data_IF_464937955896
#
_entry.id   IF_464937955896
#
_cell.length_a   1.000
_cell.length_b   1.000
_cell.length_c   1.000
_cell.angle_alpha   90.00
_cell.angle_beta   90.00
_cell.angle_gamma   90.00
#
_symmetry.space_group_name_H-M   'P 1'
#
loop_
_entity.id
_entity.type
_entity.pdbx_description
1 polymer ?
#
# COMPACT_ATOMS: atom_id res chain seq x y z
N UNK A 1 40.97 -8.15 -20.10
CA UNK A 1 39.66 -7.66 -20.18
C UNK A 1 38.80 -8.27 -21.34
N UNK A 2 38.65 -9.17 -21.16
CA UNK A 2 38.07 -10.25 -22.54
C UNK A 2 36.91 -9.49 -22.87
N UNK A 3 36.64 -8.70 -24.56
CA UNK A 3 35.43 -8.57 -25.21
C UNK A 3 34.56 -9.56 -25.30
N UNK A 4 33.72 -9.90 -24.50
CA UNK A 4 32.55 -10.81 -25.20
C UNK A 4 32.27 -10.81 -26.82
N UNK A 5 32.57 -11.80 -27.90
CA UNK A 5 31.90 -12.10 -29.36
C UNK A 5 30.60 -10.90 -29.06
N UNK A 6 30.62 -10.07 -29.92
CA UNK A 6 29.25 -8.80 -30.38
C UNK A 6 28.09 -9.93 -30.18
N UNK A 7 27.31 -11.03 -30.67
CA UNK A 7 26.32 -11.88 -30.35
C UNK A 7 26.18 -12.16 -28.96
N UNK A 8 27.31 -12.73 -28.40
CA UNK A 8 27.19 -12.87 -26.53
C UNK A 8 26.69 -11.62 -25.98
N UNK A 9 27.62 -10.47 -26.75
CA UNK A 9 27.25 -9.28 -25.82
C UNK A 9 25.81 -8.33 -26.08
N UNK A 10 25.57 -8.33 -27.38
CA UNK A 10 23.65 -8.63 -27.25
C UNK A 10 22.88 -9.72 -26.65
N UNK A 11 22.81 -10.73 -26.71
CA UNK A 11 22.33 -11.57 -25.96
C UNK A 11 22.36 -11.07 -24.47
N UNK A 12 23.22 -10.93 -23.85
CA UNK A 12 23.56 -10.00 -22.10
C UNK A 12 22.79 -8.96 -22.08
N UNK A 13 22.25 -8.15 -22.94
CA UNK A 13 22.01 -6.71 -23.07
C UNK A 13 20.59 -7.46 -23.12
N UNK A 14 20.33 -7.67 -24.04
CA UNK A 14 18.58 -8.32 -24.38
C UNK A 14 18.05 -9.00 -22.97
N UNK A 15 18.89 -10.02 -22.14
CA UNK A 15 18.82 -10.53 -21.14
C UNK A 15 18.37 -9.16 -19.91
N UNK A 16 19.33 -8.16 -19.57
CA UNK A 16 19.41 -6.63 -19.05
C UNK A 16 17.67 -6.01 -19.41
N UNK A 17 17.74 -6.22 -20.50
CA UNK A 17 16.26 -5.58 -20.79
C UNK A 17 14.62 -6.20 -20.44
N UNK A 18 14.59 -7.34 -20.79
CA UNK A 18 14.18 -7.98 -20.06
C UNK A 18 13.77 -8.11 -18.35
N UNK A 19 14.74 -8.05 -17.41
CA UNK A 19 15.20 -7.80 -16.30
C UNK A 19 14.82 -6.07 -15.98
N UNK A 20 14.90 -4.87 -17.07
CA UNK A 20 14.55 -3.35 -16.25
C UNK A 20 12.85 -3.91 -16.65
N UNK A 21 12.37 -4.26 -17.47
CA UNK A 21 10.63 -4.64 -17.86
C UNK A 21 10.33 -5.19 -16.94
N UNK A 22 10.87 -6.46 -16.70
CA UNK A 22 10.24 -7.25 -15.44
C UNK A 22 10.44 -6.32 -13.90
N UNK A 23 11.38 -5.62 -13.37
CA UNK A 23 11.32 -4.39 -12.45
C UNK A 23 10.19 -3.60 -12.39
N UNK A 24 10.48 -2.85 -13.59
CA UNK A 24 9.29 -1.80 -13.73
C UNK A 24 7.61 -2.28 -13.67
N UNK A 25 7.40 -3.46 -14.14
CA UNK A 25 6.10 -4.01 -13.96
C UNK A 25 5.88 -4.42 -12.20
N UNK A 26 6.86 -5.13 -11.49
CA UNK A 26 6.57 -5.61 -10.03
C UNK A 26 6.80 -4.42 -9.37
N UNK A 27 7.20 -3.38 -9.69
CA UNK A 27 7.03 -2.03 -8.77
C UNK A 27 5.90 -1.31 -9.59
N UNK A 28 4.80 -1.50 -10.90
CA UNK A 28 3.74 -1.11 -11.02
C UNK A 28 2.98 -1.79 -10.22
N UNK A 29 2.67 -3.42 -9.85
CA UNK A 29 2.56 -4.03 -9.30
C UNK A 29 2.23 -3.43 -8.36
N UNK A 30 3.52 -3.05 -7.37
CA UNK A 30 3.37 -3.12 -6.03
C UNK A 30 2.20 -1.84 -5.89
N UNK A 31 2.35 -1.06 -6.55
CA UNK A 31 2.13 1.05 -6.48
C UNK A 31 0.29 0.29 -6.73
N UNK A 32 -0.43 -0.57 -7.51
CA UNK A 32 -1.75 -1.12 -7.56
C UNK A 32 -1.97 -1.87 -6.51
N UNK A 33 -0.88 -2.44 -5.70
CA UNK A 33 -1.63 -3.10 -4.32
C UNK A 33 -1.78 -2.28 -3.14
N UNK A 34 -0.60 -1.27 -3.12
CA UNK A 34 -0.88 0.24 -2.61
C UNK A 34 -2.25 0.63 -2.71
N UNK A 35 -2.58 0.96 -3.91
CA UNK A 35 -3.76 1.51 -4.40
C UNK A 35 -5.08 0.64 -3.69
N UNK A 36 -5.29 -0.22 -3.63
CA UNK A 36 -5.99 -1.54 -3.40
C UNK A 36 -6.47 -1.43 -1.88
N UNK A 37 -5.31 -1.50 -1.00
CA UNK A 37 -4.88 -1.33 0.45
C UNK A 37 -5.52 -0.19 0.89
N UNK A 38 -5.09 1.08 0.56
CA UNK A 38 -4.90 2.25 1.11
C UNK A 38 -7.01 2.74 1.48
N UNK A 39 -7.31 2.25 0.56
CA UNK A 39 -8.76 2.59 1.12
C UNK A 39 -9.59 1.67 2.22
N UNK A 40 -9.19 0.73 2.39
CA UNK A 40 -9.42 0.10 4.11
C UNK A 40 -9.25 0.12 5.08
N UNK A 41 -7.88 1.01 5.29
CA UNK A 41 -7.79 2.07 6.47
C UNK A 41 -8.92 2.67 6.97
N UNK A 42 -9.93 3.17 6.49
CA UNK A 42 -10.50 4.23 6.96
C UNK A 42 -11.70 4.33 5.72
N UNK A 43 -12.84 3.57 6.25
CA UNK A 43 -14.42 3.07 6.36
C UNK A 43 -15.27 4.05 6.85
N UNK A 44 -16.47 5.10 6.37
CA UNK A 44 -17.48 5.75 6.90
C UNK A 44 -18.84 5.67 5.91
N UNK A 45 -19.77 5.46 7.00
CA UNK A 45 -20.93 5.02 6.56
C UNK A 45 -21.60 5.74 5.50
N UNK A 46 -21.14 7.52 5.22
CA UNK A 46 -21.57 8.48 4.67
C UNK A 46 -19.96 9.30 4.00
N UNK A 47 -19.02 8.19 4.18
CA UNK A 47 -17.59 8.62 3.27
C UNK A 47 -17.69 8.67 1.99
N UNK A 48 -16.89 8.59 1.29
CA UNK A 48 -16.19 7.87 -0.01
C UNK A 48 -16.24 6.25 0.32
N UNK A 49 -16.91 5.29 -0.62
CA UNK A 49 -16.29 4.36 -0.31
C UNK A 49 -15.03 3.79 -1.28
N UNK A 50 -15.30 2.34 -0.67
CA UNK A 50 -13.51 2.04 -0.90
C UNK A 50 -13.09 2.44 -2.39
N UNK A 51 -14.15 1.62 -3.24
CA UNK A 51 -14.02 2.01 -4.94
C UNK A 51 -13.88 3.46 -5.22
N UNK A 52 -14.39 4.21 -4.43
CA UNK A 52 -14.31 5.92 -4.70
C UNK A 52 -13.11 6.20 -4.45
N UNK A 53 -12.55 5.94 -3.33
CA UNK A 53 -11.64 6.09 -3.18
C UNK A 53 -10.15 5.72 -3.91
N UNK A 54 -10.33 4.35 -4.67
CA UNK A 54 -9.59 3.57 -5.51
C UNK A 54 -9.55 4.44 -6.86
N UNK A 55 -10.50 5.17 -6.83
CA UNK A 55 -10.52 5.83 -8.36
C UNK A 55 -9.98 7.34 -8.00
N UNK A 56 -9.89 7.65 -6.83
CA UNK A 56 -9.02 9.14 -6.54
C UNK A 56 -7.79 8.77 -6.45
N UNK A 57 -7.26 7.46 -5.73
CA UNK A 57 -5.82 6.68 -5.93
C UNK A 57 -5.28 6.79 -7.33
N UNK A 58 -5.98 6.26 -8.29
CA UNK A 58 -5.75 5.34 -9.70
C UNK A 58 -4.76 6.55 -10.55
N UNK A 59 -5.03 7.97 -10.20
CA UNK A 59 -4.20 8.69 -10.70
C UNK A 59 -2.40 8.63 -10.10
N UNK A 60 -2.63 8.35 -9.02
CA UNK A 60 -1.29 8.71 -7.50
C UNK A 60 -0.21 8.23 -8.37
N UNK A 61 0.68 8.63 -7.76
CA UNK A 61 2.29 7.69 -7.78
C UNK A 61 2.54 7.02 -6.77
N UNK A 62 3.62 6.21 -6.78
CA UNK A 62 3.98 5.32 -5.87
C UNK A 62 4.51 6.43 -4.43
N UNK A 63 5.07 7.28 -4.43
CA UNK A 63 5.39 8.51 -3.32
C UNK A 63 4.32 9.06 -2.80
N UNK A 64 3.25 9.47 -3.25
CA UNK A 64 2.18 10.06 -3.10
C UNK A 64 1.68 8.48 -1.99
N UNK A 65 1.36 7.61 -2.77
CA UNK A 65 1.13 6.27 -1.96
C UNK A 65 1.81 6.26 -0.60
N UNK A 66 2.72 5.74 -0.58
CA UNK A 66 3.50 5.46 0.27
C UNK A 66 3.46 6.72 2.03
N UNK A 67 3.37 8.13 1.59
CA UNK A 67 2.86 8.89 2.15
C UNK A 67 1.76 9.00 2.96
N UNK A 68 0.95 8.45 1.98
CA UNK A 68 -0.95 8.05 2.60
C UNK A 68 -0.66 7.10 3.60
N UNK A 69 -0.11 6.02 3.25
CA UNK A 69 0.03 4.81 4.20
C UNK A 69 0.52 4.81 5.38
N UNK A 70 2.14 5.77 5.48
CA UNK A 70 2.43 6.60 6.56
C UNK A 70 1.61 7.37 7.48
N UNK A 71 1.07 7.75 6.84
CA UNK A 71 -0.04 8.82 7.56
C UNK A 71 -1.06 7.87 8.37
N UNK A 72 -1.47 6.64 7.61
CA UNK A 72 -2.38 5.62 8.18
C UNK A 72 -2.02 4.88 9.37
N UNK A 73 -0.59 4.98 9.29
CA UNK A 73 -0.24 3.96 10.46
C UNK A 73 0.63 4.49 11.59
N UNK A 74 0.90 6.03 11.39
CA UNK A 74 1.36 6.48 12.07
C UNK A 74 0.49 7.01 13.52
N UNK A 75 0.90 7.11 14.78
CA UNK A 75 -0.21 7.00 16.12
C UNK A 75 0.13 8.57 15.90
N UNK A 76 -1.09 9.28 15.88
CA UNK A 76 -1.69 10.97 16.21
C UNK A 76 -2.66 10.51 16.87
N UNK A 77 -2.42 11.31 18.17
CA UNK A 77 -3.29 11.75 19.11
C UNK A 77 -4.43 13.17 18.31
N UNK A 78 -4.70 12.79 17.32
CA UNK A 78 -5.76 13.22 16.43
C UNK A 78 -6.87 12.53 16.94
N UNK A 79 -8.10 13.52 17.43
CA UNK A 79 -9.32 12.80 17.92
C UNK A 79 -9.82 12.77 16.52
N UNK A 80 -10.67 11.04 17.37
CA UNK A 80 -11.23 10.53 15.94
C UNK A 80 -12.12 11.75 15.48
N UNK A 81 -12.33 12.08 14.36
CA UNK A 81 -13.53 12.94 13.21
C UNK A 81 -14.57 12.34 13.53
N UNK A 82 -15.73 12.69 14.01
CA UNK A 82 -16.82 12.51 14.09
C UNK A 82 -17.33 11.90 12.53
N UNK A 83 -17.85 10.69 12.60
CA UNK A 83 -18.73 10.45 11.14
C UNK A 83 -19.81 11.22 10.84
N UNK A 84 -19.88 11.87 10.08
CA UNK A 84 -21.14 12.79 9.30
C UNK A 84 -22.55 12.42 9.34
N UNK A 85 -23.70 12.93 10.44
CA UNK A 85 -24.75 12.40 10.19
C UNK A 85 -25.31 13.00 8.70
N UNK A 86 -26.11 12.75 8.17
CA UNK A 86 -27.10 12.98 7.00
C UNK A 86 -28.19 13.26 7.41
N UNK A 87 -29.29 13.95 6.65
CA UNK A 87 -30.60 14.31 6.86
C UNK A 87 -31.50 13.12 7.14
N UNK A 88 -32.28 12.95 8.11
CA UNK A 88 -32.84 11.39 8.20
C UNK A 88 -31.88 10.27 8.80
N UNK A 89 -30.91 10.66 9.38
CA UNK A 89 -30.15 9.28 9.65
C UNK A 89 -29.95 9.38 11.07
N UNK A 90 -30.23 8.13 12.18
CA UNK A 90 -29.72 8.85 13.81
C UNK A 90 -28.75 8.19 13.84
N UNK A 91 -28.08 7.55 13.00
CA UNK A 91 -26.40 6.52 13.28
C UNK A 91 -25.45 7.15 12.10
N UNK A 92 -24.66 7.47 12.47
CA UNK A 92 -23.28 7.41 11.69
C UNK A 92 -22.25 6.38 12.11
N UNK A 93 -21.12 5.54 10.99
CA UNK A 93 -20.02 4.81 11.72
C UNK A 93 -19.16 5.25 10.85
N UNK A 94 -17.86 5.15 11.89
CA UNK A 94 -16.55 5.24 11.12
C UNK A 94 -15.64 4.00 11.63
N UNK A 95 -14.77 3.32 11.07
CA UNK A 95 -14.38 2.07 11.27
C UNK A 95 -13.00 2.63 10.35
N UNK A 96 -11.65 2.98 11.83
CA UNK A 96 -10.44 3.14 10.85
C UNK A 96 -9.54 1.97 11.33
N UNK A 97 -8.61 1.40 10.91
CA UNK A 97 -7.92 0.15 10.75
C UNK A 97 -6.32 0.76 10.98
N UNK A 98 -5.63 0.51 12.24
CA UNK A 98 -4.33 0.97 12.43
C UNK A 98 -3.45 0.02 12.39
N UNK A 99 -2.28 -0.13 11.68
CA UNK A 99 -1.04 -1.19 12.34
C UNK A 99 -0.52 -0.46 13.60
N UNK A 100 -0.23 -1.15 14.86
CA UNK A 100 0.15 -0.49 15.76
C UNK A 100 1.95 -1.07 15.26
N UNK A 101 2.21 -0.13 15.38
CA UNK A 101 3.78 -0.08 15.18
C UNK A 101 4.82 0.24 15.77
N UNK A 102 6.11 0.00 16.79
CA UNK A 102 6.56 1.12 17.35
C UNK A 102 7.57 1.67 16.82
N UNK A 103 8.22 2.93 17.34
CA UNK A 103 9.30 4.08 16.50
C UNK A 103 10.24 3.36 15.01
N UNK A 104 10.82 2.53 15.54
CA UNK A 104 11.48 1.30 15.01
C UNK A 104 11.09 0.83 13.91
N UNK A 105 10.15 0.42 14.38
CA UNK A 105 9.27 -0.36 13.13
C UNK A 105 8.76 0.42 12.22
N UNK A 106 7.94 1.73 12.47
CA UNK A 106 7.45 2.93 11.85
C UNK A 106 8.80 3.91 10.73
N UNK A 107 9.72 3.69 11.43
CA UNK A 107 10.99 4.24 10.62
C UNK A 107 11.37 3.20 9.72
N UNK A 108 11.57 2.04 10.14
CA UNK A 108 12.13 0.98 8.67
C UNK A 108 11.45 0.89 8.18
N UNK A 109 9.76 0.61 8.11
CA UNK A 109 8.88 0.68 7.56
C UNK A 109 8.60 1.86 6.25
N UNK A 110 9.01 2.85 6.43
CA UNK A 110 9.63 4.43 6.07
C UNK A 110 10.68 4.05 5.04
N UNK A 111 12.00 3.93 5.66
CA UNK A 111 12.75 3.42 4.69
C UNK A 111 12.82 2.53 3.68
N UNK A 112 12.46 1.77 4.22
CA UNK A 112 11.84 0.19 2.93
C UNK A 112 11.26 0.96 1.86
N UNK A 113 9.87 1.38 2.23
CA UNK A 113 9.04 2.06 1.05
C UNK A 113 10.02 3.32 0.31
N UNK A 114 10.53 4.14 0.82
CA UNK A 114 11.46 5.48 0.05
C UNK A 114 12.55 4.71 -0.50
N UNK A 115 13.09 3.56 -0.07
CA UNK A 115 13.99 2.87 -1.15
C UNK A 115 12.98 2.24 -2.42
N UNK A 116 12.71 1.89 -2.35
CA UNK A 116 11.72 1.25 -3.62
C UNK A 116 11.35 2.36 -4.84
N UNK A 117 10.94 3.67 -3.77
CA UNK A 117 10.70 4.43 -4.87
C UNK A 117 12.12 4.93 -5.70
N UNK A 118 13.22 5.07 -4.35
CA UNK A 118 14.28 5.82 -5.10
C UNK A 118 14.89 4.39 -6.19
N UNK A 119 14.38 3.28 -5.61
CA UNK A 119 15.21 2.01 -6.66
C UNK A 119 14.11 2.56 -8.47
N UNK A 120 13.17 2.36 -8.42
CA UNK A 120 12.30 2.76 -9.30
C UNK A 120 12.53 4.61 -10.33
N UNK A 121 13.48 4.98 -9.33
CA UNK A 121 13.61 6.77 -10.13
C UNK A 121 14.62 5.89 -11.00
N UNK A 122 15.58 5.06 -10.00
CA UNK A 122 17.48 4.76 -10.29
C UNK A 122 16.64 4.28 -11.79
N UNK A 123 15.79 3.05 -11.69
CA UNK A 123 15.69 2.40 -13.15
C UNK A 123 15.14 3.15 -14.18
N UNK A 124 14.51 4.34 -14.09
CA UNK A 124 14.18 5.04 -15.25
C UNK A 124 15.08 6.18 -15.70
N UNK A 125 16.01 7.18 -14.61
CA UNK A 125 16.68 7.72 -14.84
C UNK A 125 17.93 7.62 -14.77
N UNK A 126 18.39 6.65 -14.13
CA UNK A 126 20.01 6.42 -13.66
C UNK A 126 20.71 5.31 -14.15
N UNK A 127 19.57 4.26 -14.60
CA UNK A 127 20.59 3.30 -14.67
C UNK A 127 21.12 2.99 -15.96
N UNK A 128 21.12 3.94 -17.21
CA UNK A 128 22.08 3.85 -18.34
C UNK A 128 23.43 4.67 -17.96
N UNK A 129 23.59 5.56 -17.16
CA UNK A 129 24.36 6.07 -16.31
C UNK A 129 25.42 5.14 -15.44
N UNK A 130 24.66 4.28 -14.76
CA UNK A 130 25.39 3.64 -13.73
C UNK A 130 26.16 2.36 -14.45
N UNK A 131 25.47 1.91 -15.46
CA UNK A 131 25.78 0.56 -16.05
C UNK A 131 26.04 0.29 -17.20
N UNK A 132 27.78 -0.07 -17.73
CA UNK A 132 28.35 0.16 -18.89
C UNK A 132 27.19 -1.10 -19.56
N UNK A 133 26.47 -1.04 -20.24
CA UNK A 133 25.90 -1.93 -20.88
C UNK A 133 26.68 -2.47 -22.48
N UNK A 134 27.53 -1.29 -22.83
CA UNK A 134 28.74 -2.15 -23.69
C UNK A 134 29.80 -2.81 -23.50
N UNK A 135 29.74 -3.57 -22.10
CA UNK A 135 30.50 -4.07 -21.38
C UNK A 135 30.16 -5.44 -21.06
N UNK A 136 30.61 -6.45 -21.07
CA UNK A 136 30.14 -7.94 -20.35
C UNK A 136 30.06 -7.56 -18.73
N UNK A 137 31.47 -6.84 -18.38
CA UNK A 137 31.34 -6.28 -17.08
C UNK A 137 29.77 -5.66 -15.74
N UNK A 138 29.57 -5.27 -17.35
CA UNK A 138 28.42 -3.92 -17.08
C UNK A 138 27.22 -4.49 -17.51
N UNK A 139 27.11 -5.45 -18.38
CA UNK A 139 25.77 -6.35 -17.94
C UNK A 139 25.68 -7.16 -16.98
N UNK A 140 27.00 -7.66 -16.42
CA UNK A 140 26.76 -8.87 -15.36
C UNK A 140 26.38 -8.02 -14.11
N UNK A 141 27.02 -7.11 -13.82
CA UNK A 141 26.75 -6.04 -12.33
C UNK A 141 25.06 -5.99 -12.51
N UNK A 142 24.56 -5.72 -13.97
CA UNK A 142 23.05 -4.38 -13.95
C UNK A 142 22.38 -5.91 -13.82
N UNK A 143 22.66 -6.63 -14.36
CA UNK A 143 21.66 -8.48 -14.08
C UNK A 143 21.86 -8.65 -12.75
N UNK A 144 22.59 -8.57 -11.81
CA UNK A 144 23.29 -9.15 -10.40
C UNK A 144 22.27 -7.97 -9.63
N UNK A 145 22.24 -6.97 -9.85
CA UNK A 145 21.54 -5.82 -9.55
C UNK A 145 19.96 -5.52 -9.79
N UNK A 146 19.53 -6.33 -10.86
CA UNK A 146 18.18 -5.89 -11.33
C UNK A 146 17.35 -7.28 -10.81
N UNK A 147 18.07 -8.81 -10.64
CA UNK A 147 17.62 -9.84 -10.32
C UNK A 147 17.62 -9.73 -9.04
N UNK A 148 18.07 -9.29 -7.82
CA UNK A 148 18.06 -8.72 -6.97
C UNK A 148 16.69 -7.65 -6.49
N UNK A 149 16.75 -6.36 -7.28
CA UNK A 149 15.42 -5.49 -7.32
C UNK A 149 14.46 -6.32 -7.69
N UNK A 150 13.96 -7.24 -8.44
CA UNK A 150 12.99 -8.35 -8.74
C UNK A 150 12.49 -8.72 -7.36
N UNK A 151 13.42 -9.77 -6.68
CA UNK A 151 13.22 -10.47 -6.04
C UNK A 151 12.70 -9.28 -4.59
N UNK A 152 13.19 -8.31 -4.33
CA UNK A 152 12.39 -7.32 -3.28
C UNK A 152 11.30 -6.85 -3.68
N UNK A 153 11.36 -6.48 -4.85
CA UNK A 153 9.92 -5.62 -5.58
C UNK A 153 8.17 -6.54 -4.99
N UNK A 154 8.84 -8.31 -5.67
CA UNK A 154 8.15 -9.07 -6.03
C UNK A 154 7.60 -9.72 -3.92
N UNK A 155 8.56 -9.20 -3.41
CA UNK A 155 8.31 -9.73 -1.59
C UNK A 155 7.64 -8.91 -1.48
N UNK A 156 7.79 -7.53 -1.77
CA UNK A 156 7.21 -6.12 -0.96
C UNK A 156 5.49 -6.27 -1.52
N UNK A 157 5.25 -6.97 -2.89
CA UNK A 157 3.69 -7.05 -2.90
C UNK A 157 2.95 -8.25 -2.33
N UNK A 158 3.73 -8.93 -1.93
CA UNK A 158 2.96 -10.52 -1.18
C UNK A 158 2.86 -9.95 -0.21
N UNK A 159 3.86 -9.35 0.40
CA UNK A 159 3.42 -8.64 1.60
C UNK A 159 2.50 -7.26 2.39
N UNK A 160 2.10 -6.73 0.81
CA UNK A 160 1.13 -5.45 1.07
C UNK A 160 -0.20 -6.76 0.72
N UNK A 161 -0.14 -7.59 -0.15
CA UNK A 161 -1.70 -8.49 -0.35
C UNK A 161 -1.62 -8.94 0.70
N UNK A 162 -1.23 -9.74 1.70
CA UNK A 162 -1.36 -10.16 2.89
C UNK A 162 -1.82 -9.53 3.39
N UNK A 163 -1.61 -8.05 4.10
CA UNK A 163 -1.94 -7.15 4.92
C UNK A 163 -3.17 -6.70 4.21
N UNK A 164 -3.71 -6.96 3.24
CA UNK A 164 -4.56 -6.04 2.02
C UNK A 164 -5.45 -7.26 2.76
N UNK A 165 -5.60 -9.02 2.90
CA UNK A 165 -6.58 -9.83 3.03
C UNK A 165 -6.87 -10.03 4.68
N UNK A 166 -5.85 -9.61 5.05
CA UNK A 166 -6.27 -9.69 6.76
C UNK A 166 -6.96 -8.31 7.02
N UNK A 167 -6.92 -7.15 6.68
CA UNK A 167 -7.80 -6.10 6.54
C UNK A 167 -9.14 -6.35 6.00
N UNK A 168 -9.08 -7.14 5.42
CA UNK A 168 -10.48 -7.53 4.12
C UNK A 168 -11.32 -8.33 5.40
N UNK A 169 -10.58 -9.33 5.93
CA UNK A 169 -11.10 -10.34 6.34
C UNK A 169 -11.30 -9.77 8.03
N UNK A 170 -10.79 -9.06 8.65
CA UNK A 170 -11.21 -8.54 9.91
C UNK A 170 -12.46 -7.60 9.86
N UNK A 171 -12.67 -6.84 8.20
CA UNK A 171 -13.88 -5.86 8.11
C UNK A 171 -14.75 -6.62 7.76
N UNK A 172 -14.87 -8.39 7.18
CA UNK A 172 -16.05 -8.64 6.98
C UNK A 172 -16.74 -8.96 8.48
N UNK A 173 -15.75 -9.96 9.23
CA UNK A 173 -15.83 -10.18 10.22
C UNK A 173 -16.93 -8.63 11.49
N UNK A 174 -16.44 -7.93 11.07
CA UNK A 174 -16.93 -6.42 12.00
C UNK A 174 -17.76 -6.52 11.43
N UNK A 175 -18.36 -6.56 10.42
CA UNK A 175 -19.55 -6.30 9.08
C UNK A 175 -20.36 -6.95 9.99
N UNK A 176 -19.97 -8.75 9.55
CA UNK A 176 -21.07 -9.44 10.03
C UNK A 176 -21.30 -9.53 11.58
N UNK A 177 -20.84 -9.19 12.55
CA UNK A 177 -21.16 -8.66 13.74
C UNK A 177 -21.89 -7.21 13.74
N UNK A 178 -21.76 -6.22 13.01
CA UNK A 178 -22.45 -5.47 12.93
C UNK A 178 -24.34 -5.71 12.32
N UNK A 179 -24.20 -6.59 11.36
CA UNK A 179 -25.34 -7.20 10.96
C UNK A 179 -26.29 -7.73 11.99
N UNK A 180 -25.54 -8.04 13.55
CA UNK A 180 -26.00 -9.68 14.06
C UNK A 180 -27.43 -8.61 14.49
N UNK A 181 -28.34 -9.34 15.32
CA UNK A 181 -29.50 -8.95 15.88
C UNK A 181 -29.29 -8.26 17.42
N UNK A 182 -27.77 -9.05 17.89
CA UNK A 182 -27.10 -8.96 19.09
C UNK A 182 -27.01 -7.28 19.12
N UNK A 183 -26.03 -6.85 17.77
CA UNK A 183 -25.28 -5.41 17.50
C UNK A 183 -26.60 -4.35 17.56
N UNK A 184 -27.47 -4.87 16.39
CA UNK A 184 -28.87 -3.91 16.24
C UNK A 184 -29.40 -3.76 17.47
N UNK A 185 -29.55 -4.41 18.35
CA UNK A 185 -30.37 -5.01 19.77
C UNK A 185 -29.81 -3.58 20.38
N UNK A 186 -28.20 -3.96 20.74
CA UNK A 186 -27.71 -2.64 21.28
C UNK A 186 -27.37 -1.33 20.81
N UNK A 187 -27.48 -0.99 19.56
CA UNK A 187 -27.53 0.07 19.19
C UNK A 187 -29.01 0.81 19.46
N UNK A 188 -30.29 -0.29 19.30
CA UNK A 188 -31.51 0.85 19.57
C UNK A 188 -31.75 0.85 21.16
N UNK A 189 -31.24 0.33 22.61
CA UNK A 189 -31.13 0.73 23.36
C UNK A 189 -29.70 1.70 23.56
N UNK A 190 -28.69 2.00 23.11
CA UNK A 190 -28.21 3.63 23.30
C UNK A 190 -28.88 4.35 22.92
N UNK A 191 -30.03 4.12 21.79
CA UNK A 191 -30.52 5.17 21.42
C UNK A 191 -31.94 5.42 22.14
N UNK A 192 -32.37 4.77 23.44
CA UNK A 192 -33.21 5.33 24.12
C UNK A 192 -33.17 6.32 24.91
N UNK A 193 -33.77 7.01 24.88
CA UNK A 193 -33.68 8.29 26.33
C UNK A 193 -33.56 8.08 27.20
N UNK A 194 -31.72 8.64 28.05
CA UNK A 194 -32.10 7.95 29.65
C UNK A 194 -33.20 8.63 30.36
N UNK A 195 -33.31 8.00 31.12
CA UNK A 195 -34.40 7.76 32.10
C UNK A 195 -34.23 8.81 32.94
N UNK A 196 -35.27 9.72 32.92
CA UNK A 196 -34.63 10.88 34.43
C UNK A 196 -34.52 10.02 35.84
N UNK A 197 -33.39 11.20 36.18
CA UNK A 197 -33.59 10.51 37.99
C UNK A 197 -34.76 11.03 38.59
N UNK A 198 -34.81 9.43 39.44
CA UNK A 198 -36.33 9.71 40.17
C UNK A 198 -36.15 10.70 41.16
N UNK A 199 -37.31 11.67 41.52
CA UNK A 199 -37.21 12.49 42.76
C UNK A 199 -37.21 11.93 43.60
#
# INVERSE_FOLDING_TARGET
MTNLPPDELERAQTAVFVLIGKCILNLQLYEQALKNLLPHFDVSSNGPTPEQQREKLALQTLGFLIRQLLEKTAEFDEEPEEPKLLPGQTTAFRSRFRIPMNAEQAKQACDDLNDLLQKRNFLVHHFRSEFRLSTESGCLAAKAYLDNLNEQAKRAVTQINEIGNELKERRTLLASFLMSPEAIQLIDEMQQPLNPPSK
#
